data_IF_822682617537
#
_entry.id   IF_822682617537
#
_cell.length_a   1.000
_cell.length_b   1.000
_cell.length_c   1.000
_cell.angle_alpha   90.00
_cell.angle_beta   90.00
_cell.angle_gamma   90.00
#
_symmetry.space_group_name_H-M   'P 1'
#
loop_
_entity.id
_entity.type
_entity.pdbx_description
1 polymer ?
#
# COMPACT_ATOMS: atom_id res chain seq x y z
N UNK A 1 5.48 -6.28 33.06
CA UNK A 1 5.54 -7.07 31.97
C UNK A 1 4.56 -7.45 31.85
N UNK A 2 3.53 -7.39 30.60
CA UNK A 2 2.32 -7.82 30.33
C UNK A 2 2.17 -8.81 29.27
N UNK A 3 1.71 -10.02 29.78
CA UNK A 3 1.98 -11.60 29.15
C UNK A 3 0.99 -11.80 27.77
N UNK A 4 0.98 -10.52 26.81
CA UNK A 4 0.64 -10.88 25.71
C UNK A 4 1.06 -10.52 24.37
N UNK A 5 2.55 -10.10 24.86
CA UNK A 5 3.52 -9.80 23.83
C UNK A 5 3.82 -11.02 23.29
N UNK A 6 3.11 -12.27 23.07
CA UNK A 6 3.90 -12.81 21.63
C UNK A 6 3.08 -13.03 20.31
N UNK A 7 2.04 -11.86 20.17
CA UNK A 7 1.59 -12.09 18.73
C UNK A 7 1.67 -10.73 18.13
N UNK A 8 2.96 -10.23 17.79
CA UNK A 8 3.28 -8.87 17.47
C UNK A 8 1.91 -8.68 15.85
N UNK A 9 1.01 -8.35 16.14
CA UNK A 9 0.31 -8.57 14.45
C UNK A 9 -1.20 -7.95 14.72
N UNK A 10 -1.23 -6.29 14.03
CA UNK A 10 -2.30 -5.45 13.16
C UNK A 10 -1.89 -5.06 12.61
N UNK A 11 -1.23 -5.74 11.33
CA UNK A 11 -1.24 -4.91 10.32
C UNK A 11 -2.93 -4.53 9.69
N UNK A 12 -3.49 -3.55 9.97
CA UNK A 12 -5.04 -3.62 9.51
C UNK A 12 -5.18 -2.60 8.49
N UNK A 13 -5.91 -3.06 7.53
CA UNK A 13 -7.15 -2.65 6.74
C UNK A 13 -8.20 -1.45 8.13
N UNK A 14 -7.93 -0.46 8.51
CA UNK A 14 -8.51 0.18 9.45
C UNK A 14 -9.30 1.44 8.72
N UNK A 15 -10.14 1.07 8.72
CA UNK A 15 -11.25 2.42 8.25
C UNK A 15 -11.44 3.47 8.76
N UNK A 16 -10.87 4.55 8.40
CA UNK A 16 -10.48 5.79 8.90
C UNK A 16 -9.15 6.11 10.21
N UNK A 17 -8.38 6.68 10.02
CA UNK A 17 -7.43 7.02 11.14
C UNK A 17 -6.47 8.30 10.26
N UNK A 18 -6.83 8.26 9.31
CA UNK A 18 -5.92 10.15 8.40
C UNK A 18 -6.48 10.81 9.38
N UNK A 19 -5.82 11.52 10.26
CA UNK A 19 -6.40 13.01 10.81
C UNK A 19 -7.20 12.91 12.06
N UNK A 20 -7.39 11.52 12.72
CA UNK A 20 -7.78 11.40 13.73
C UNK A 20 -6.89 12.22 14.89
N UNK A 21 -7.28 12.96 15.98
CA UNK A 21 -6.44 13.25 17.30
C UNK A 21 -5.89 12.39 17.91
N UNK A 22 -4.63 11.98 18.46
CA UNK A 22 -4.25 10.85 19.19
C UNK A 22 -3.48 9.94 17.83
N UNK A 23 -3.60 9.48 16.89
CA UNK A 23 -3.10 8.79 16.32
C UNK A 23 -1.59 9.00 15.74
N UNK A 24 -0.54 8.14 16.45
CA UNK A 24 0.79 8.32 16.07
C UNK A 24 1.30 8.48 14.57
N UNK A 25 1.98 9.51 14.09
CA UNK A 25 2.51 9.73 12.90
C UNK A 25 3.56 9.73 12.65
N UNK A 26 4.61 8.91 11.65
CA UNK A 26 5.64 8.84 11.37
C UNK A 26 6.44 9.74 10.29
N UNK A 27 7.05 9.83 9.18
CA UNK A 27 7.87 10.93 8.34
C UNK A 27 7.78 9.86 6.88
N UNK A 28 7.59 8.07 7.10
CA UNK A 28 7.87 7.13 6.38
C UNK A 28 7.15 5.60 7.14
N UNK A 29 6.99 5.20 6.20
CA UNK A 29 6.20 3.88 6.65
C UNK A 29 6.92 2.61 6.97
N UNK A 30 8.46 3.14 6.74
CA UNK A 30 9.40 1.79 7.38
C UNK A 30 9.33 2.42 8.87
N UNK A 31 9.27 3.66 9.57
CA UNK A 31 9.05 4.28 10.71
C UNK A 31 7.93 3.56 11.60
N UNK A 32 6.55 4.32 10.74
CA UNK A 32 5.20 2.90 11.30
C UNK A 32 6.16 1.51 11.72
N UNK A 33 6.65 0.86 10.65
CA UNK A 33 7.31 -0.18 11.26
C UNK A 33 7.90 -0.62 12.59
N UNK A 34 9.17 0.70 12.94
CA UNK A 34 9.80 0.64 13.68
C UNK A 34 8.89 0.76 14.72
N UNK A 35 8.05 1.84 14.84
CA UNK A 35 7.23 2.32 16.06
C UNK A 35 6.25 0.90 16.78
N UNK A 36 6.10 -0.01 15.33
CA UNK A 36 5.77 -1.66 15.70
C UNK A 36 6.37 -1.96 16.40
N UNK A 37 7.44 -2.34 15.93
CA UNK A 37 8.24 -3.56 16.66
C UNK A 37 8.69 -2.86 18.16
N UNK A 38 8.92 -1.41 18.21
CA UNK A 38 8.64 -0.96 19.22
C UNK A 38 7.39 -0.81 20.72
N UNK A 39 6.39 -1.40 20.15
CA UNK A 39 5.58 -1.06 20.87
C UNK A 39 4.53 -0.21 20.83
N UNK A 40 5.06 0.91 20.16
CA UNK A 40 4.32 2.22 20.64
C UNK A 40 3.10 2.64 19.91
N UNK A 41 2.72 1.71 18.63
CA UNK A 41 1.41 1.66 18.52
C UNK A 41 1.09 -0.36 18.46
N UNK A 42 -0.45 -0.51 18.09
CA UNK A 42 -0.62 -1.94 17.53
C UNK A 42 -0.75 -2.24 16.37
N UNK A 43 -0.97 -0.74 15.74
CA UNK A 43 -1.62 -1.25 14.16
C UNK A 43 -0.81 -0.32 13.07
N UNK A 44 -0.60 -0.82 12.07
CA UNK A 44 0.00 0.38 10.59
C UNK A 44 -1.51 0.37 10.24
N UNK A 45 -2.17 1.40 9.04
CA UNK A 45 -3.51 1.26 8.53
C UNK A 45 -2.91 2.24 7.16
N UNK A 46 -2.58 1.64 5.61
CA UNK A 46 -2.08 2.64 4.74
C UNK A 46 -2.77 1.20 3.61
N UNK A 47 -2.71 1.32 2.58
CA UNK A 47 -3.35 -0.01 0.99
C UNK A 47 -2.30 -0.74 1.60
N UNK A 48 -2.70 -1.83 0.95
CA UNK A 48 -2.48 -3.30 1.24
C UNK A 48 -1.19 -3.78 0.18
N UNK A 49 -0.67 -2.78 -1.05
CA UNK A 49 0.61 -2.89 -1.14
C UNK A 49 1.43 -2.49 -0.19
N UNK A 50 1.48 -1.53 0.38
CA UNK A 50 2.49 -0.97 1.42
C UNK A 50 2.73 -1.91 2.59
N UNK A 51 1.36 -2.28 2.67
CA UNK A 51 1.17 -3.28 4.18
C UNK A 51 1.70 -4.83 3.77
N UNK A 52 1.73 -5.24 2.51
CA UNK A 52 2.57 -6.21 1.90
C UNK A 52 3.95 -6.41 2.26
N UNK A 53 4.00 -5.02 1.71
CA UNK A 53 5.92 -4.82 1.65
C UNK A 53 6.55 -4.76 3.22
N UNK A 54 5.42 -4.30 4.00
CA UNK A 54 5.71 -4.09 5.32
C UNK A 54 5.74 -5.98 5.99
N UNK A 55 5.04 -6.58 5.53
CA UNK A 55 4.90 -7.87 6.12
C UNK A 55 5.95 -9.14 5.60
N UNK A 56 6.72 -8.79 4.07
CA UNK A 56 7.92 -9.05 4.26
C UNK A 56 8.94 -8.71 4.59
N UNK A 57 8.88 -7.06 5.34
CA UNK A 57 10.20 -6.69 6.34
C UNK A 57 10.27 -7.29 7.35
N UNK A 58 8.48 -7.74 8.08
CA UNK A 58 9.10 -8.55 9.19
C UNK A 58 7.86 -9.52 9.56
N UNK A 59 8.32 -10.77 9.70
CA UNK A 59 7.69 -11.73 9.69
C UNK A 59 6.84 -11.90 10.65
N UNK A 60 7.08 -11.10 11.85
CA UNK A 60 6.61 -11.55 12.86
C UNK A 60 4.82 -11.17 13.00
N UNK A 61 4.68 -9.91 11.61
CA UNK A 61 3.62 -9.47 11.32
C UNK A 61 2.84 -10.15 10.16
N UNK A 62 1.07 -9.44 9.81
CA UNK A 62 0.52 -9.96 9.37
C UNK A 62 -0.48 -8.84 8.75
N UNK A 63 -0.65 -9.01 7.34
CA UNK A 63 -2.19 -8.08 6.90
C UNK A 63 -3.41 -8.84 7.28
N UNK A 64 -3.93 -8.36 7.44
CA UNK A 64 -5.54 -8.60 8.46
C UNK A 64 -6.32 -7.39 8.26
N UNK A 65 -8.14 -7.94 8.04
CA UNK A 65 -9.02 -7.17 7.89
C UNK A 65 -9.55 -6.93 6.60
N UNK A 66 -10.37 -6.65 6.20
CA UNK A 66 -11.70 -6.33 5.03
C UNK A 66 -10.60 -4.95 4.42
N UNK A 67 -10.32 -5.45 2.76
CA UNK A 67 -10.26 -3.70 2.33
C UNK A 67 -11.68 -2.54 2.31
N UNK A 68 -11.21 -1.56 2.80
CA UNK A 68 -12.39 -0.24 3.17
C UNK A 68 -12.12 0.61 2.17
N UNK A 69 -11.04 1.06 1.55
CA UNK A 69 -10.52 2.08 0.87
C UNK A 69 -10.57 1.18 -0.67
N UNK A 70 -10.92 2.28 -1.78
CA UNK A 70 -10.39 1.41 -3.17
C UNK A 70 -8.58 2.71 -3.44
N UNK A 71 -7.95 2.22 -3.83
CA UNK A 71 -6.59 3.74 -3.62
C UNK A 71 -5.91 3.25 -5.28
N UNK A 72 -6.74 4.10 -5.98
CA UNK A 72 -6.26 3.88 -7.86
C UNK A 72 -4.53 4.54 -7.67
N UNK A 73 -3.82 4.17 -8.09
CA UNK A 73 -2.66 4.79 -7.99
C UNK A 73 -2.48 5.40 -9.57
N UNK A 74 -1.60 6.64 -9.52
CA UNK A 74 -1.60 7.44 -11.10
C UNK A 74 -0.22 8.29 -10.75
N UNK A 75 0.31 8.46 -12.05
CA UNK A 75 1.26 9.37 -12.14
C UNK A 75 0.73 10.39 -11.79
N UNK A 76 1.57 11.63 -11.04
CA UNK A 76 1.36 13.06 -10.63
C UNK A 76 2.28 13.60 -11.98
N UNK A 77 1.29 14.68 -12.23
CA UNK A 77 1.86 15.67 -13.51
C UNK A 77 1.35 16.94 -13.05
N UNK A 78 2.02 18.15 -13.49
CA UNK A 78 1.65 19.52 -13.48
C UNK A 78 0.49 19.68 -13.95
N UNK A 79 -0.36 20.40 -13.21
CA UNK A 79 -1.56 20.98 -13.86
C UNK A 79 -1.89 20.94 -14.72
N UNK A 80 -1.15 21.89 -15.70
CA UNK A 80 -1.62 23.09 -16.94
C UNK A 80 -0.10 21.75 -17.87
N UNK A 81 -0.22 20.81 -18.24
CA UNK A 81 0.56 20.18 -18.63
C UNK A 81 -0.25 18.93 -19.89
N UNK A 82 -0.94 19.22 -20.07
CA UNK A 82 -2.11 18.11 -20.80
C UNK A 82 -1.03 17.21 -21.90
N UNK A 83 0.12 17.53 -22.00
CA UNK A 83 1.20 17.21 -23.39
C UNK A 83 1.66 15.85 -22.78
N UNK A 84 1.88 16.18 -21.70
CA UNK A 84 2.80 14.92 -20.59
C UNK A 84 1.58 14.26 -20.22
N UNK A 85 0.79 14.26 -19.64
CA UNK A 85 -0.54 13.27 -19.19
C UNK A 85 -0.76 12.91 -20.49
N UNK A 86 -1.27 12.85 -21.49
CA UNK A 86 -1.37 12.13 -23.13
C UNK A 86 0.36 11.56 -23.19
N UNK A 87 0.94 11.71 -23.03
CA UNK A 87 2.99 10.90 -23.48
C UNK A 87 2.80 10.06 -22.02
N UNK A 88 2.28 9.97 -20.93
CA UNK A 88 2.34 8.95 -19.53
C UNK A 88 1.34 8.58 -20.38
N UNK A 89 0.02 8.41 -20.16
CA UNK A 89 -1.02 7.39 -20.79
C UNK A 89 -0.79 6.90 -21.91
N UNK A 90 -0.09 7.26 -23.37
CA UNK A 90 0.26 6.29 -24.30
C UNK A 90 1.40 5.25 -23.71
N UNK A 91 2.47 5.79 -22.92
CA UNK A 91 3.45 4.74 -22.58
C UNK A 91 3.01 3.76 -21.73
N UNK A 92 1.80 4.25 -20.56
CA UNK A 92 0.81 3.13 -19.61
C UNK A 92 0.32 2.04 -20.53
N UNK A 93 -0.40 2.40 -21.62
CA UNK A 93 -0.77 1.34 -22.82
C UNK A 93 -0.22 0.86 -22.80
N UNK A 94 1.14 0.86 -23.42
CA UNK A 94 2.48 -0.16 -23.60
C UNK A 94 2.77 -0.98 -22.44
N UNK A 95 2.68 -0.52 -21.67
CA UNK A 95 2.97 -1.06 -19.94
C UNK A 95 1.76 -1.82 -19.63
N UNK A 96 0.18 -1.85 -19.83
CA UNK A 96 -0.82 -2.37 -19.69
C UNK A 96 -0.95 -3.40 -20.58
N UNK A 97 -0.26 -4.06 -21.74
CA UNK A 97 -0.54 -4.74 -22.82
C UNK A 97 0.76 -5.67 -22.42
N UNK A 98 2.00 -5.56 -21.88
CA UNK A 98 2.91 -5.57 -21.50
C UNK A 98 3.51 -6.16 -19.98
N UNK A 99 4.12 -5.41 -19.92
CA UNK A 99 5.25 -5.64 -18.37
C UNK A 99 4.41 -5.05 -16.76
N UNK A 100 3.33 -4.90 -17.64
CA UNK A 100 2.40 -5.13 -15.98
C UNK A 100 2.36 -6.07 -15.08
N UNK A 101 1.78 -7.12 -16.14
CA UNK A 101 1.58 -8.76 -15.45
C UNK A 101 2.79 -9.28 -14.60
N UNK A 102 4.14 -8.77 -15.51
CA UNK A 102 5.51 -9.37 -14.63
C UNK A 102 5.55 -8.66 -13.74
N UNK A 103 5.48 -7.36 -13.58
CA UNK A 103 5.63 -6.54 -12.48
C UNK A 103 5.09 -6.73 -11.31
N UNK A 104 3.72 -7.14 -10.88
CA UNK A 104 2.78 -7.53 -10.50
C UNK A 104 2.98 -8.77 -9.94
N UNK A 105 3.13 -9.97 -10.36
CA UNK A 105 3.43 -11.08 -10.33
C UNK A 105 4.79 -11.25 -9.72
N UNK A 106 5.40 -10.62 -9.89
CA UNK A 106 7.40 -10.55 -9.29
C UNK A 106 6.76 -10.00 -7.78
N UNK A 107 6.50 -8.65 -7.65
CA UNK A 107 6.17 -7.70 -6.75
C UNK A 107 5.19 -8.25 -5.23
N UNK A 108 4.07 -8.44 -6.01
CA UNK A 108 2.35 -8.08 -5.50
C UNK A 108 1.98 -9.50 -5.24
N UNK A 109 1.59 -10.10 -6.34
CA UNK A 109 0.85 -11.37 -6.30
C UNK A 109 1.34 -12.69 -5.19
N UNK A 110 2.53 -12.94 -4.60
CA UNK A 110 2.60 -13.26 -3.63
C UNK A 110 2.00 -13.68 -2.31
N UNK A 111 1.76 -11.86 -2.28
CA UNK A 111 0.92 -11.51 -0.97
C UNK A 111 -0.22 -11.24 -1.05
N UNK A 112 -0.86 -10.36 -2.47
CA UNK A 112 -1.94 -9.94 -2.81
C UNK A 112 -3.06 -11.16 -3.68
N UNK A 113 -2.31 -12.10 -4.05
CA UNK A 113 -3.11 -13.22 -5.05
C UNK A 113 -3.16 -12.68 -6.50
N UNK A 114 -3.15 -12.71 -7.41
CA UNK A 114 -3.59 -12.91 -8.90
C UNK A 114 -4.69 -11.35 -8.90
N UNK A 115 -3.77 -10.54 -10.12
CA UNK A 115 -4.60 -9.69 -10.31
C UNK A 115 -4.10 -9.29 -11.82
N UNK A 116 -5.23 -8.64 -12.27
CA UNK A 116 -5.44 -7.97 -14.00
C UNK A 116 -5.09 -6.40 -14.00
N UNK A 117 -4.36 -5.98 -15.13
CA UNK A 117 -3.89 -4.66 -15.63
C UNK A 117 -5.08 -4.00 -15.19
N UNK A 118 -5.35 -2.65 -14.69
CA UNK A 118 -6.37 -1.79 -14.40
C UNK A 118 -7.13 -1.03 -15.66
N UNK A 119 -8.41 -1.15 -16.22
CA UNK A 119 -8.82 -0.72 -17.35
C UNK A 119 -8.88 1.10 -17.36
N UNK A 120 -8.23 1.34 -18.42
CA UNK A 120 -7.86 2.83 -18.84
C UNK A 120 -9.50 3.59 -18.55
N UNK A 121 -9.32 4.81 -17.97
CA UNK A 121 -10.22 5.36 -18.27
C UNK A 121 -9.98 6.90 -19.18
N UNK A 122 -10.72 7.41 -20.00
CA UNK A 122 -10.22 8.21 -20.24
C UNK A 122 -11.54 9.33 -20.74
N UNK A 123 -11.43 10.67 -20.27
CA UNK A 123 -12.20 11.67 -20.25
C UNK A 123 -12.06 12.68 -21.35
#
# INVERSE_FOLDING_TARGET
MKPWALMIAVVALLASACGSPGVPQADTMTDCLVLLQQGQVEAISTDDTVLAGLAEQDPATKVVGSTFSSEPYGIGIPKDNEDMVRYVNAALEDVHDGAWQDSYDRWLEPALGPATPPTPSYQ
#
